data_IF_962020436822
#
_entry.id   IF_962020436822
#
_cell.length_a   1.000
_cell.length_b   1.000
_cell.length_c   1.000
_cell.angle_alpha   90.00
_cell.angle_beta   90.00
_cell.angle_gamma   90.00
#
_symmetry.space_group_name_H-M   'P 1'
#
loop_
_entity.id
_entity.type
_entity.pdbx_description
1 polymer ?
#
# COMPACT_ATOMS: atom_id res chain seq x y z
N UNK A 1 77.83 182.71 118.12
CA UNK A 1 76.65 181.65 118.05
C UNK A 1 75.41 181.54 118.32
N UNK A 2 74.81 183.29 117.43
CA UNK A 2 73.26 183.68 118.06
C UNK A 2 72.80 184.42 116.35
N UNK A 3 73.34 185.02 115.13
CA UNK A 3 72.77 185.18 114.13
C UNK A 3 73.08 184.78 113.07
N UNK A 4 73.84 183.25 113.17
CA UNK A 4 73.52 182.14 112.27
C UNK A 4 71.59 181.59 112.18
N UNK A 5 71.19 181.87 112.88
CA UNK A 5 69.50 181.75 112.99
C UNK A 5 68.74 182.73 112.49
N UNK A 6 68.76 184.00 111.64
CA UNK A 6 68.77 185.36 111.45
C UNK A 6 68.98 185.46 110.04
N UNK A 7 69.69 185.00 109.22
CA UNK A 7 69.43 185.30 107.88
C UNK A 7 68.88 184.03 106.84
N UNK A 8 68.83 182.92 107.70
CA UNK A 8 68.71 181.70 107.33
C UNK A 8 67.10 181.68 107.44
N UNK A 9 66.33 182.87 107.84
CA UNK A 9 64.85 183.08 107.97
C UNK A 9 64.57 184.33 106.66
N UNK A 10 65.76 184.71 105.92
CA UNK A 10 65.52 185.33 104.67
C UNK A 10 65.66 184.83 103.36
N UNK A 11 66.38 183.89 103.51
CA UNK A 11 66.24 182.86 102.65
C UNK A 11 64.60 181.96 101.49
N UNK A 12 64.42 181.61 103.73
CA UNK A 12 63.39 180.95 103.38
C UNK A 12 61.67 181.90 102.93
N UNK A 13 62.14 183.29 103.09
CA UNK A 13 60.77 184.01 102.66
C UNK A 13 61.06 184.14 100.70
N UNK A 14 61.92 184.16 100.82
CA UNK A 14 61.72 184.24 98.81
C UNK A 14 61.79 182.79 97.96
N UNK A 15 62.18 182.05 98.56
CA UNK A 15 61.68 180.47 97.95
C UNK A 15 60.39 180.47 98.03
N UNK A 16 59.54 180.96 99.06
CA UNK A 16 57.81 180.37 98.59
C UNK A 16 57.44 181.27 98.18
N UNK A 17 57.77 182.21 97.71
CA UNK A 17 56.83 183.16 96.23
C UNK A 17 57.28 182.83 95.34
N UNK A 18 57.92 182.08 94.59
CA UNK A 18 58.58 181.41 93.30
C UNK A 18 57.65 180.19 92.93
N UNK A 19 57.52 179.36 94.40
CA UNK A 19 56.27 178.58 93.81
C UNK A 19 54.84 178.81 93.79
N UNK A 20 54.33 179.93 93.69
CA UNK A 20 52.82 180.26 93.45
C UNK A 20 52.96 180.61 92.18
N UNK A 21 53.80 181.31 91.64
CA UNK A 21 53.66 181.82 90.62
C UNK A 21 53.94 180.58 89.33
N UNK A 22 54.03 179.05 89.62
CA UNK A 22 54.11 178.16 88.68
C UNK A 22 53.32 177.34 88.58
N UNK A 23 52.33 177.71 89.22
CA UNK A 23 51.09 177.00 89.57
C UNK A 23 49.82 177.08 88.75
N UNK A 24 49.40 178.82 88.07
CA UNK A 24 48.55 178.78 87.07
C UNK A 24 48.28 178.23 85.55
N UNK A 25 49.48 178.62 84.81
CA UNK A 25 49.66 178.27 83.30
C UNK A 25 49.81 176.88 82.99
N UNK A 26 49.76 175.70 83.64
CA UNK A 26 50.11 174.26 83.63
C UNK A 26 48.69 173.11 83.29
N UNK A 27 47.46 173.85 83.63
CA UNK A 27 46.57 173.12 83.53
C UNK A 27 45.73 173.24 82.77
N UNK A 28 45.55 173.75 81.96
CA UNK A 28 44.24 173.99 80.58
C UNK A 28 44.72 173.46 79.45
N UNK A 29 45.88 173.67 78.65
CA UNK A 29 46.17 173.08 77.66
C UNK A 29 46.89 171.68 77.32
N UNK A 30 47.05 170.81 78.23
CA UNK A 30 47.20 169.57 78.51
C UNK A 30 46.11 168.70 78.50
N UNK A 31 44.89 168.71 78.65
CA UNK A 31 43.81 168.12 78.88
C UNK A 31 43.57 168.18 77.42
N UNK A 32 42.75 168.89 76.42
CA UNK A 32 42.19 168.55 75.21
C UNK A 32 43.37 168.11 74.52
N UNK A 33 44.69 167.98 74.64
CA UNK A 33 45.54 167.25 73.48
C UNK A 33 45.53 165.50 73.65
N UNK A 34 45.43 165.11 74.88
CA UNK A 34 45.03 163.83 75.30
C UNK A 34 44.00 163.08 75.11
N UNK A 35 42.70 163.75 74.89
CA UNK A 35 41.63 163.38 74.44
C UNK A 35 41.49 163.18 72.87
N UNK A 36 42.35 164.31 72.09
CA UNK A 36 42.42 163.73 70.92
C UNK A 36 43.25 162.95 70.38
N UNK A 37 44.28 162.75 71.16
CA UNK A 37 45.27 161.44 70.69
C UNK A 37 44.05 160.09 71.22
N UNK A 38 43.61 160.28 72.29
CA UNK A 38 43.02 158.95 72.74
C UNK A 38 41.73 158.39 71.85
N UNK A 39 41.31 159.63 71.07
CA UNK A 39 40.18 158.97 70.14
C UNK A 39 40.66 158.58 68.60
N UNK A 40 42.09 159.29 68.31
CA UNK A 40 42.57 158.17 67.32
C UNK A 40 43.56 157.04 67.33
N UNK A 41 43.63 156.39 68.79
CA UNK A 41 44.07 155.56 69.60
C UNK A 41 42.96 154.29 69.14
N UNK A 42 42.01 154.77 69.75
CA UNK A 42 40.83 153.67 69.55
C UNK A 42 40.18 154.12 68.46
N UNK A 43 40.61 154.68 66.81
CA UNK A 43 39.42 154.57 66.01
C UNK A 43 41.04 154.09 64.98
N UNK A 44 42.17 153.65 65.67
CA UNK A 44 42.97 152.57 64.57
C UNK A 44 42.69 151.21 65.28
N UNK A 45 42.29 151.38 66.81
CA UNK A 45 41.90 149.81 67.45
C UNK A 45 40.91 149.25 67.02
N UNK A 46 40.32 150.01 66.44
CA UNK A 46 38.59 149.86 65.83
C UNK A 46 38.72 148.97 64.90
N UNK A 47 39.58 149.93 63.67
CA UNK A 47 40.12 149.30 62.47
C UNK A 47 41.09 147.98 62.24
N UNK A 48 41.70 147.52 63.33
CA UNK A 48 42.43 146.65 63.28
C UNK A 48 41.52 145.61 63.64
N UNK A 49 40.46 145.77 64.88
CA UNK A 49 39.93 144.67 64.78
C UNK A 49 38.86 144.34 64.14
N UNK A 50 38.19 145.34 63.18
CA UNK A 50 37.14 144.91 62.26
C UNK A 50 38.42 144.06 60.52
N UNK A 51 39.56 144.44 60.73
CA UNK A 51 40.08 143.57 60.14
C UNK A 51 40.71 141.77 60.48
N UNK A 52 40.99 141.62 61.82
CA UNK A 52 40.84 140.38 61.89
C UNK A 52 39.20 139.89 62.44
N UNK A 53 38.47 140.40 62.63
CA UNK A 53 36.99 140.24 62.51
C UNK A 53 37.12 139.31 60.74
N UNK A 54 37.34 140.56 60.04
CA UNK A 54 36.91 139.57 58.14
C UNK A 54 37.97 139.09 58.20
N UNK A 55 39.57 138.64 58.75
CA UNK A 55 39.74 137.24 58.42
C UNK A 55 39.35 136.60 59.15
N UNK A 56 39.23 136.57 60.49
CA UNK A 56 38.36 135.69 61.05
C UNK A 56 37.48 135.03 60.54
N UNK A 57 36.16 135.73 60.13
CA UNK A 57 35.17 135.64 59.07
C UNK A 57 35.56 134.36 57.58
N UNK A 58 36.61 134.98 57.35
CA UNK A 58 37.20 134.20 55.92
C UNK A 58 37.63 133.08 56.44
N UNK A 59 38.35 132.79 57.83
CA UNK A 59 38.95 131.45 57.83
C UNK A 59 37.65 130.82 58.35
N UNK A 60 36.95 131.12 58.71
CA UNK A 60 35.86 130.72 59.42
C UNK A 60 34.69 129.64 58.03
N UNK A 61 34.77 130.69 56.93
CA UNK A 61 34.02 130.20 56.21
C UNK A 61 35.06 129.22 55.07
N UNK A 62 36.40 129.49 55.19
CA UNK A 62 37.37 127.94 54.70
C UNK A 62 37.10 126.81 55.72
N UNK A 63 37.02 127.21 56.49
CA UNK A 63 36.76 125.97 57.85
C UNK A 63 35.41 124.89 57.13
N UNK A 64 34.27 125.40 57.11
CA UNK A 64 33.01 125.22 56.78
C UNK A 64 33.25 124.78 55.01
N UNK A 65 33.69 125.46 54.36
CA UNK A 65 34.03 124.78 53.27
C UNK A 65 34.68 123.61 53.04
N UNK A 66 35.67 123.54 54.11
CA UNK A 66 36.95 122.12 53.92
C UNK A 66 35.51 121.30 54.60
N UNK A 67 34.62 121.66 56.00
CA UNK A 67 33.69 120.48 56.37
C UNK A 67 32.97 120.00 55.95
N UNK A 68 32.09 121.04 55.24
CA UNK A 68 31.34 120.60 53.79
C UNK A 68 32.13 119.52 52.32
N UNK A 69 32.59 119.64 52.24
CA UNK A 69 34.06 118.96 51.69
C UNK A 69 34.19 117.33 51.89
N UNK A 70 34.44 117.72 53.56
CA UNK A 70 34.86 116.08 53.76
C UNK A 70 33.93 115.57 53.87
N UNK A 71 32.14 115.96 54.76
CA UNK A 71 30.88 115.39 54.80
C UNK A 71 30.45 114.72 53.35
N UNK A 72 30.84 115.80 52.34
CA UNK A 72 30.16 115.23 51.17
C UNK A 72 31.32 114.10 50.48
N UNK A 73 32.60 114.37 50.31
CA UNK A 73 33.38 113.16 50.36
C UNK A 73 33.06 112.36 51.49
N UNK A 74 32.99 112.24 52.62
CA UNK A 74 32.64 110.51 53.67
C UNK A 74 31.04 110.56 52.87
N UNK A 75 29.84 110.92 52.48
CA UNK A 75 28.91 110.29 52.34
C UNK A 75 28.94 110.21 51.34
N UNK A 76 29.48 110.94 49.75
CA UNK A 76 29.73 109.47 48.88
C UNK A 76 30.98 108.31 48.67
N UNK A 77 31.45 108.41 49.79
CA UNK A 77 32.07 107.16 50.15
C UNK A 77 31.68 106.26 50.26
N UNK A 78 30.57 106.62 51.85
CA UNK A 78 29.48 105.30 52.67
C UNK A 78 28.31 105.21 51.35
N UNK A 79 28.12 106.19 50.18
CA UNK A 79 27.02 105.63 49.24
C UNK A 79 27.65 104.92 48.47
N UNK A 80 29.15 104.77 47.86
CA UNK A 80 29.64 104.19 47.02
C UNK A 80 30.05 102.89 47.53
N UNK A 81 30.25 102.90 48.86
CA UNK A 81 30.61 101.42 49.83
C UNK A 81 29.29 100.65 49.93
N UNK A 82 27.44 101.30 50.01
CA UNK A 82 26.93 100.48 50.56
C UNK A 82 26.39 100.25 48.83
N UNK A 83 26.87 101.28 47.49
CA UNK A 83 26.42 100.42 46.63
C UNK A 83 27.41 99.39 46.08
N UNK A 84 28.26 98.93 46.62
CA UNK A 84 29.08 98.03 46.54
C UNK A 84 28.71 96.85 47.19
N UNK A 85 28.11 96.93 48.75
CA UNK A 85 27.83 96.10 49.52
C UNK A 85 26.73 95.87 48.69
N UNK A 86 25.71 96.30 48.58
CA UNK A 86 24.01 95.79 47.64
C UNK A 86 24.26 95.16 46.04
N UNK A 87 25.66 95.40 45.48
CA UNK A 87 25.73 94.85 44.12
C UNK A 87 26.50 93.82 44.70
N UNK A 88 27.30 93.29 45.98
CA UNK A 88 27.49 91.86 45.63
C UNK A 88 26.59 91.15 46.52
N UNK A 89 25.51 91.54 47.61
CA UNK A 89 24.28 90.81 48.09
C UNK A 89 23.46 90.57 46.74
N UNK A 90 23.50 91.33 45.77
CA UNK A 90 22.58 90.89 44.60
C UNK A 90 23.11 89.55 43.43
N UNK A 91 24.51 90.25 43.96
CA UNK A 91 25.10 88.69 42.38
C UNK A 91 25.05 87.73 43.47
N UNK A 92 25.02 87.57 45.04
CA UNK A 92 24.90 86.74 45.51
C UNK A 92 23.82 86.06 45.74
N UNK A 93 22.90 86.73 45.43
CA UNK A 93 21.08 86.16 45.16
C UNK A 93 20.64 86.01 44.17
N UNK A 94 21.85 86.10 43.00
CA UNK A 94 21.38 85.82 41.53
C UNK A 94 22.06 84.06 41.61
N UNK A 95 23.47 84.17 42.02
CA UNK A 95 24.26 83.01 41.77
C UNK A 95 23.69 82.12 42.68
N UNK A 96 22.94 82.05 43.95
CA UNK A 96 21.88 81.42 44.66
C UNK A 96 20.91 81.02 44.10
N UNK A 97 20.28 81.53 42.91
CA UNK A 97 18.98 81.81 42.52
C UNK A 97 19.45 80.47 41.40
N UNK A 98 20.69 80.49 40.81
CA UNK A 98 21.08 79.72 39.80
C UNK A 98 21.68 78.39 40.28
N UNK A 99 22.08 78.12 41.31
CA UNK A 99 22.64 77.42 42.16
C UNK A 99 21.23 76.41 42.47
N UNK A 100 20.19 76.95 42.70
CA UNK A 100 18.92 76.44 43.44
C UNK A 100 18.37 76.03 42.26
N UNK A 101 18.03 76.79 41.09
CA UNK A 101 17.40 76.41 39.84
C UNK A 101 18.30 75.10 39.11
N UNK A 102 19.81 74.93 39.13
CA UNK A 102 20.55 74.37 38.53
C UNK A 102 20.65 72.93 39.63
N UNK A 103 20.18 72.85 40.37
CA UNK A 103 19.91 71.81 41.79
C UNK A 103 18.59 71.28 40.99
N UNK A 104 17.29 72.02 41.13
CA UNK A 104 15.94 71.47 40.82
C UNK A 104 15.83 70.71 39.39
N UNK A 105 16.56 71.83 38.46
CA UNK A 105 16.59 71.13 37.25
C UNK A 105 17.48 69.68 37.45
N UNK A 106 18.64 69.17 38.36
CA UNK A 106 19.21 67.85 37.51
C UNK A 106 18.30 67.18 38.61
N UNK A 107 17.28 67.45 40.19
CA UNK A 107 16.48 66.71 40.60
C UNK A 107 15.27 66.35 39.69
N UNK A 108 14.81 67.23 39.18
CA UNK A 108 13.77 66.72 38.02
C UNK A 108 13.96 66.17 37.10
N UNK A 109 15.28 65.81 36.39
CA UNK A 109 15.69 65.13 35.56
C UNK A 109 15.80 63.54 35.96
N UNK A 110 16.63 63.61 37.26
CA UNK A 110 16.76 61.87 37.81
C UNK A 110 15.24 61.77 38.52
N UNK A 111 14.08 62.70 38.52
CA UNK A 111 12.75 62.17 38.66
C UNK A 111 12.45 61.66 37.89
N UNK A 112 12.23 61.93 36.50
CA UNK A 112 12.16 61.92 34.98
C UNK A 112 12.69 60.13 34.04
N UNK A 113 14.12 60.54 35.05
CA UNK A 113 15.00 59.30 34.62
C UNK A 113 14.20 57.96 35.07
N UNK A 114 13.80 58.31 36.37
CA UNK A 114 13.81 56.98 37.62
C UNK A 114 11.75 56.94 36.60
N UNK A 115 11.37 57.51 36.33
CA UNK A 115 9.79 57.05 36.45
C UNK A 115 9.91 56.96 34.61
N UNK A 116 10.62 56.88 33.98
CA UNK A 116 11.12 56.43 32.39
C UNK A 116 11.72 54.87 32.70
N UNK A 117 12.21 54.93 33.51
CA UNK A 117 12.90 53.66 33.82
C UNK A 117 11.58 52.32 34.16
N UNK A 118 11.01 53.13 35.48
CA UNK A 118 9.38 52.54 35.62
C UNK A 118 8.51 52.13 34.77
N UNK A 119 8.13 53.11 33.49
CA UNK A 119 7.26 52.82 32.82
C UNK A 119 8.37 51.74 31.94
N UNK A 120 9.82 51.87 31.21
CA UNK A 120 10.33 50.35 31.17
C UNK A 120 10.09 49.69 31.34
N UNK A 121 10.37 49.38 32.78
CA UNK A 121 10.51 48.01 33.00
C UNK A 121 8.84 47.33 33.18
N UNK A 122 7.67 48.14 33.44
CA UNK A 122 6.32 47.90 33.36
C UNK A 122 5.97 47.27 31.81
N UNK A 123 6.65 48.12 30.68
CA UNK A 123 6.34 47.80 29.76
C UNK A 123 7.23 46.36 29.22
N UNK A 124 8.04 46.31 29.27
CA UNK A 124 9.66 44.89 29.35
C UNK A 124 8.56 43.94 30.14
N UNK A 125 8.10 44.42 31.18
CA UNK A 125 6.80 42.92 32.29
C UNK A 125 6.08 42.85 31.11
N UNK A 126 4.99 43.87 30.32
CA UNK A 126 4.15 43.24 30.33
C UNK A 126 4.20 43.03 28.94
N UNK A 127 5.21 43.39 28.09
CA UNK A 127 5.58 42.73 26.36
C UNK A 127 5.98 40.85 27.20
N UNK A 128 6.43 40.50 28.05
CA UNK A 128 7.08 39.67 28.20
C UNK A 128 5.76 38.56 28.97
N UNK A 129 4.89 38.81 29.40
CA UNK A 129 3.38 38.30 29.99
C UNK A 129 2.78 38.24 28.81
N UNK A 130 2.19 39.04 28.23
CA UNK A 130 1.86 39.07 26.69
C UNK A 130 2.38 37.72 25.86
N UNK A 131 3.64 37.86 25.29
CA UNK A 131 4.62 36.88 24.94
C UNK A 131 4.18 35.43 25.57
N UNK A 132 4.83 35.15 26.99
CA UNK A 132 4.25 34.21 28.00
C UNK A 132 2.98 33.51 27.83
N UNK A 133 1.52 34.32 28.15
CA UNK A 133 0.24 34.30 27.87
C UNK A 133 0.28 33.59 26.44
N UNK A 134 0.42 34.05 25.12
CA UNK A 134 0.30 33.77 24.06
C UNK A 134 1.18 32.36 23.54
N UNK A 135 2.61 31.93 24.29
CA UNK A 135 2.96 30.84 24.27
C UNK A 135 2.28 29.87 24.49
N UNK A 136 1.31 30.21 26.15
CA UNK A 136 0.95 29.06 27.04
C UNK A 136 -0.37 28.90 26.05
N UNK A 137 -1.33 29.63 25.32
CA UNK A 137 -2.58 29.33 24.93
C UNK A 137 -2.33 28.46 23.35
N UNK A 138 -0.99 28.99 22.61
CA UNK A 138 -0.56 28.21 21.59
C UNK A 138 -0.23 26.21 22.08
N UNK A 139 0.44 26.52 23.21
CA UNK A 139 0.91 24.97 23.47
C UNK A 139 -0.60 24.10 24.06
N UNK A 140 -1.54 24.74 24.87
CA UNK A 140 -2.72 24.19 25.35
C UNK A 140 -3.75 24.00 23.48
N UNK A 141 -3.87 25.12 22.71
CA UNK A 141 -3.95 24.59 21.94
C UNK A 141 -3.79 23.53 20.67
N UNK A 142 -2.24 22.98 20.54
CA UNK A 142 -1.67 22.40 20.47
C UNK A 142 -1.78 20.92 20.84
N UNK A 143 -1.72 21.06 22.55
CA UNK A 143 -2.29 19.65 23.35
C UNK A 143 -3.23 18.71 23.07
N UNK A 144 -4.39 20.07 22.74
CA UNK A 144 -6.28 19.62 22.46
C UNK A 144 -6.12 19.27 21.03
N UNK A 145 -5.69 19.50 20.19
CA UNK A 145 -5.09 18.80 18.77
C UNK A 145 -4.56 17.55 18.56
N UNK A 146 -3.69 17.66 19.17
CA UNK A 146 -2.93 16.17 19.61
C UNK A 146 -3.77 14.93 20.14
N UNK A 147 -4.55 15.56 21.32
CA UNK A 147 -5.73 14.78 21.70
C UNK A 147 -6.60 14.35 20.78
N UNK A 148 -7.66 15.53 20.43
CA UNK A 148 -8.52 15.08 19.35
C UNK A 148 -7.88 14.26 18.11
N UNK A 149 -6.86 14.47 17.80
CA UNK A 149 -6.29 13.61 16.66
C UNK A 149 -5.46 12.14 17.22
N UNK A 150 -5.83 12.20 18.44
CA UNK A 150 -5.37 10.62 19.21
C UNK A 150 -6.54 10.04 19.38
N UNK A 151 -7.57 10.78 19.68
CA UNK A 151 -9.06 9.88 20.07
C UNK A 151 -10.02 9.61 19.23
N UNK A 152 -9.44 10.71 17.79
CA UNK A 152 -10.15 9.75 16.16
C UNK A 152 -8.88 8.64 16.20
N UNK A 153 -7.81 8.83 15.69
CA UNK A 153 -7.15 7.49 15.18
C UNK A 153 -7.45 6.70 16.31
N UNK A 154 -7.82 6.36 17.06
CA UNK A 154 -7.89 5.70 18.24
C UNK A 154 -9.30 4.56 17.57
N UNK A 155 -10.21 5.62 17.58
CA UNK A 155 -11.58 5.40 17.13
C UNK A 155 -11.74 4.62 16.06
N UNK A 156 -10.29 4.98 14.96
CA UNK A 156 -10.37 4.61 13.35
C UNK A 156 -9.88 2.95 13.91
N UNK A 157 -8.45 2.81 14.53
CA UNK A 157 -8.24 1.40 15.20
C UNK A 157 -9.25 0.60 15.42
N UNK A 158 -9.88 1.19 16.50
CA UNK A 158 -10.91 0.26 16.66
C UNK A 158 -12.00 -0.67 16.12
N UNK A 159 -12.07 0.52 14.82
CA UNK A 159 -13.35 0.47 13.89
C UNK A 159 -12.85 -0.75 13.04
N UNK A 160 -11.21 -0.44 12.44
CA UNK A 160 -10.43 -1.68 11.76
C UNK A 160 -10.71 -2.81 12.35
N UNK A 161 -10.04 -2.82 13.69
CA UNK A 161 -9.78 -4.04 14.19
C UNK A 161 -11.40 -4.82 14.68
N UNK A 162 -12.26 -3.97 14.98
CA UNK A 162 -13.53 -4.71 14.63
C UNK A 162 -14.19 -5.14 13.16
N UNK A 163 -14.23 -4.37 11.96
CA UNK A 163 -14.04 -5.16 10.71
C UNK A 163 -12.98 -6.13 10.23
N UNK A 164 -12.06 -6.18 10.31
CA UNK A 164 -11.16 -7.29 10.74
C UNK A 164 -11.55 -8.72 11.31
N UNK A 165 -11.60 -7.97 12.69
CA UNK A 165 -12.25 -9.57 13.46
C UNK A 165 -13.83 -10.28 12.88
N UNK A 166 -14.51 -9.52 12.04
CA UNK A 166 -15.96 -9.54 11.78
C UNK A 166 -15.51 -10.59 10.15
N UNK A 167 -14.48 -9.95 9.58
CA UNK A 167 -14.03 -10.48 8.52
C UNK A 167 -13.74 -11.88 8.35
N UNK A 168 -13.09 -12.08 9.74
CA UNK A 168 -11.89 -13.38 10.14
C UNK A 168 -13.51 -14.42 10.55
N UNK A 169 -13.76 -13.78 11.36
CA UNK A 169 -15.30 -14.70 12.07
C UNK A 169 -15.99 -15.07 10.50
N UNK A 170 -16.55 -14.55 9.61
CA UNK A 170 -17.22 -14.98 8.67
C UNK A 170 -16.54 -15.97 7.69
N UNK A 171 -14.54 -15.18 7.16
CA UNK A 171 -14.10 -16.32 6.47
C UNK A 171 -14.21 -17.61 7.42
N UNK A 172 -13.62 -17.33 8.35
CA UNK A 172 -13.68 -19.33 9.59
C UNK A 172 -14.68 -19.77 9.47
N UNK A 173 -15.99 -18.98 9.40
CA UNK A 173 -17.33 -19.41 9.33
C UNK A 173 -17.45 -20.46 7.66
N UNK A 174 -17.55 -19.57 6.53
CA UNK A 174 -17.31 -19.65 5.35
C UNK A 174 -16.04 -21.28 5.17
N UNK A 175 -15.05 -20.69 5.36
CA UNK A 175 -13.88 -22.49 5.29
C UNK A 175 -14.61 -23.26 6.20
N UNK A 176 -14.79 -23.27 7.53
CA UNK A 176 -16.01 -24.06 7.68
C UNK A 176 -16.58 -25.47 6.95
N UNK A 177 -17.66 -24.32 6.86
CA UNK A 177 -18.72 -24.35 5.80
C UNK A 177 -18.09 -25.38 4.20
N UNK A 178 -17.54 -24.98 4.04
CA UNK A 178 -16.40 -25.62 2.67
C UNK A 178 -15.69 -26.64 3.26
N UNK A 179 -15.08 -27.02 4.40
CA UNK A 179 -14.65 -27.97 4.37
C UNK A 179 -15.55 -29.40 4.92
N UNK A 180 -16.84 -29.01 5.34
CA UNK A 180 -17.74 -29.90 5.80
C UNK A 180 -18.12 -30.58 4.36
N UNK A 181 -18.31 -29.12 3.41
CA UNK A 181 -18.85 -29.76 2.19
C UNK A 181 -17.87 -30.63 1.01
N UNK A 182 -16.53 -30.42 1.44
CA UNK A 182 -15.84 -31.05 0.88
C UNK A 182 -15.77 -32.44 1.66
N UNK A 183 -15.63 -32.80 2.86
CA UNK A 183 -15.84 -34.16 3.55
C UNK A 183 -16.97 -35.02 3.07
N UNK A 184 -18.10 -34.27 3.13
CA UNK A 184 -19.11 -35.19 2.29
C UNK A 184 -18.90 -35.54 0.81
N UNK A 185 -18.52 -34.65 0.38
CA UNK A 185 -18.34 -34.82 -1.72
C UNK A 185 -17.10 -35.97 -1.53
N UNK A 186 -16.36 -36.04 -0.27
CA UNK A 186 -15.25 -37.25 -0.37
C UNK A 186 -15.86 -38.38 -0.12
N UNK A 187 -16.90 -38.50 0.97
CA UNK A 187 -17.33 -39.39 1.80
C UNK A 187 -18.18 -40.42 0.56
N UNK A 188 -18.76 -39.37 -0.16
CA UNK A 188 -19.79 -39.41 -1.43
C UNK A 188 -19.10 -40.70 -2.26
N UNK A 189 -17.85 -39.77 -2.77
CA UNK A 189 -16.79 -40.23 -4.00
C UNK A 189 -16.31 -42.10 -3.08
N UNK A 190 -15.94 -41.60 -1.85
CA UNK A 190 -15.37 -43.03 -1.25
C UNK A 190 -16.33 -43.76 -1.82
N UNK A 191 -17.84 -43.95 -1.28
CA UNK A 191 -19.09 -45.05 -1.15
C UNK A 191 -19.21 -45.10 -3.11
N UNK A 192 -19.21 -44.09 -3.93
CA UNK A 192 -19.33 -44.48 -5.36
C UNK A 192 -18.23 -45.76 -5.98
N UNK A 193 -17.08 -45.49 -5.44
CA UNK A 193 -15.85 -46.37 -5.39
C UNK A 193 -16.12 -47.57 -4.97
N UNK A 194 -16.64 -47.85 -3.90
CA UNK A 194 -16.48 -48.94 -3.09
C UNK A 194 -17.78 -49.93 -3.74
N UNK A 195 -18.82 -49.19 -4.25
CA UNK A 195 -19.99 -49.50 -4.86
C UNK A 195 -19.78 -49.97 -6.40
N UNK A 196 -18.91 -49.22 -6.95
CA UNK A 196 -18.31 -49.71 -8.65
C UNK A 196 -17.29 -51.08 -8.14
N UNK A 197 -16.81 -51.19 -7.33
CA UNK A 197 -15.89 -51.79 -6.82
C UNK A 197 -16.53 -53.41 -6.67
N UNK A 198 -17.55 -53.13 -5.87
CA UNK A 198 -18.51 -54.26 -5.62
C UNK A 198 -19.18 -54.52 -7.07
N UNK A 199 -20.02 -53.73 -7.87
CA UNK A 199 -20.70 -54.22 -9.00
C UNK A 199 -19.33 -54.76 -9.56
N UNK A 200 -18.25 -54.93 -10.12
CA UNK A 200 -17.21 -54.55 -10.93
C UNK A 200 -16.71 -56.41 -10.55
N UNK A 201 -16.63 -56.51 -8.62
CA UNK A 201 -16.16 -57.96 -8.42
C UNK A 201 -17.37 -58.63 -8.87
N UNK A 202 -18.37 -58.43 -8.89
CA UNK A 202 -19.50 -59.44 -8.60
C UNK A 202 -19.93 -60.00 -10.21
N UNK A 203 -19.92 -58.81 -11.36
CA UNK A 203 -20.10 -58.86 -12.49
C UNK A 203 -18.75 -59.73 -13.29
N UNK A 204 -17.66 -59.67 -12.93
CA UNK A 204 -16.45 -60.43 -12.80
C UNK A 204 -16.72 -61.99 -12.97
N UNK A 205 -17.27 -62.19 -11.42
CA UNK A 205 -17.27 -63.32 -10.96
C UNK A 205 -18.39 -64.08 -11.72
N UNK A 206 -19.56 -63.30 -12.24
CA UNK A 206 -20.74 -64.26 -12.96
C UNK A 206 -20.15 -64.56 -14.68
N UNK A 207 -19.23 -63.53 -15.00
CA UNK A 207 -18.91 -63.83 -16.35
C UNK A 207 -17.82 -64.98 -16.12
N UNK A 208 -17.12 -65.45 -15.47
CA UNK A 208 -16.38 -66.22 -15.29
C UNK A 208 -17.01 -67.38 -14.87
N UNK A 209 -18.02 -67.50 -14.05
CA UNK A 209 -18.78 -68.80 -13.50
C UNK A 209 -19.52 -69.32 -14.96
N UNK A 210 -20.48 -68.41 -15.52
CA UNK A 210 -20.83 -68.54 -16.81
C UNK A 210 -20.03 -68.94 -18.22
N UNK A 211 -18.92 -68.34 -17.77
CA UNK A 211 -17.45 -68.86 -18.86
C UNK A 211 -17.78 -70.57 -18.94
N UNK A 212 -16.88 -70.61 -17.39
CA UNK A 212 -16.95 -71.93 -17.29
C UNK A 212 -18.18 -73.05 -17.20
N UNK A 213 -19.39 -72.59 -17.04
CA UNK A 213 -20.81 -73.44 -17.49
C UNK A 213 -20.30 -73.81 -18.71
N UNK A 214 -20.36 -72.38 -20.09
CA UNK A 214 -20.69 -72.73 -21.52
C UNK A 214 -18.99 -73.50 -21.51
N UNK A 215 -18.03 -73.70 -21.11
CA UNK A 215 -17.15 -74.68 -21.23
C UNK A 215 -17.42 -75.78 -21.26
N UNK A 216 -18.00 -75.94 -19.91
CA UNK A 216 -18.86 -77.58 -19.52
C UNK A 216 -19.63 -77.85 -20.68
N UNK A 217 -20.34 -77.04 -21.08
CA UNK A 217 -21.75 -77.71 -21.94
C UNK A 217 -21.11 -77.52 -22.86
N UNK A 218 -20.20 -77.13 -23.57
CA UNK A 218 -19.38 -77.11 -25.09
C UNK A 218 -18.87 -78.61 -25.01
N UNK A 219 -17.82 -78.78 -23.94
CA UNK A 219 -17.54 -80.29 -23.74
C UNK A 219 -18.85 -81.25 -23.78
N UNK A 220 -19.25 -81.38 -22.39
CA UNK A 220 -20.89 -81.96 -22.73
C UNK A 220 -21.26 -82.70 -24.29
N UNK A 221 -21.53 -81.32 -25.08
CA UNK A 221 -22.21 -81.56 -26.21
C UNK A 221 -21.00 -81.84 -27.09
N UNK A 222 -19.70 -82.03 -27.04
CA UNK A 222 -18.54 -82.68 -27.99
C UNK A 222 -18.77 -84.18 -27.56
N UNK A 223 -18.56 -84.67 -26.61
CA UNK A 223 -18.66 -85.97 -25.76
C UNK A 223 -20.33 -86.42 -26.06
N UNK A 224 -21.10 -86.20 -26.49
CA UNK A 224 -22.74 -86.45 -26.70
C UNK A 224 -22.37 -86.67 -28.43
N UNK A 225 -21.62 -85.57 -29.09
CA UNK A 225 -21.39 -85.93 -30.82
C UNK A 225 -20.83 -87.01 -30.90
N UNK A 226 -19.79 -87.35 -30.18
CA UNK A 226 -19.04 -88.90 -30.52
C UNK A 226 -19.74 -89.51 -30.07
N UNK A 227 -20.20 -89.69 -28.83
CA UNK A 227 -21.35 -90.94 -28.33
C UNK A 227 -22.03 -91.05 -29.40
N UNK A 228 -22.74 -90.43 -30.51
CA UNK A 228 -23.70 -90.18 -31.16
C UNK A 228 -23.17 -90.92 -32.73
N UNK A 229 -21.47 -90.88 -33.00
CA UNK A 229 -21.11 -91.20 -34.32
C UNK A 229 -20.51 -92.31 -33.87
N UNK A 230 -20.13 -93.06 -32.33
CA UNK A 230 -19.86 -93.95 -31.87
C UNK A 230 -21.33 -95.43 -32.22
N UNK A 231 -22.10 -94.93 -31.64
CA UNK A 231 -23.32 -95.62 -31.63
C UNK A 231 -23.92 -96.13 -33.13
N UNK A 232 -23.93 -94.86 -33.71
CA UNK A 232 -24.48 -95.08 -35.27
C UNK A 232 -23.73 -95.84 -36.10
N UNK A 233 -22.52 -96.18 -35.72
CA UNK A 233 -21.22 -96.85 -36.09
C UNK A 233 -21.85 -98.54 -35.77
N UNK A 234 -21.50 -98.50 -34.27
CA UNK A 234 -21.90 -99.65 -33.85
C UNK A 234 -23.27 -100.77 -33.89
N UNK A 235 -24.43 -99.59 -34.06
CA UNK A 235 -25.32 -100.04 -34.52
C UNK A 235 -25.71 -100.95 -35.90
N UNK A 236 -25.04 -99.71 -36.67
CA UNK A 236 -24.65 -100.55 -38.09
C UNK A 236 -24.08 -101.75 -38.36
N UNK A 237 -22.89 -101.46 -37.76
CA UNK A 237 -22.29 -102.75 -37.42
C UNK A 237 -23.19 -104.10 -37.05
N UNK A 238 -23.88 -103.97 -35.73
CA UNK A 238 -24.34 -105.59 -35.10
C UNK A 238 -25.80 -105.57 -36.39
N UNK A 239 -26.79 -104.30 -36.81
CA UNK A 239 -27.41 -104.69 -37.44
C UNK A 239 -26.92 -105.24 -38.95
N UNK A 240 -25.37 -105.35 -39.52
CA UNK A 240 -24.92 -106.03 -40.67
C UNK A 240 -24.74 -107.45 -40.14
N UNK A 241 -24.51 -108.02 -38.87
CA UNK A 241 -23.91 -108.84 -38.24
C UNK A 241 -25.27 -109.68 -37.82
N UNK A 242 -26.07 -109.52 -37.65
CA UNK A 242 -27.85 -109.85 -37.65
C UNK A 242 -28.53 -109.99 -38.67
N UNK A 243 -28.31 -109.13 -39.80
CA UNK A 243 -28.58 -109.20 -41.06
C UNK A 243 -27.82 -110.69 -41.59
N UNK A 244 -26.55 -110.21 -42.01
CA UNK A 244 -25.73 -111.78 -42.25
C UNK A 244 -26.37 -112.70 -41.47
N UNK A 245 -26.09 -113.39 -39.85
CA UNK A 245 -27.05 -114.15 -39.50
C UNK A 245 -27.94 -114.79 -40.08
N UNK A 246 -29.27 -113.90 -39.65
CA UNK A 246 -30.43 -114.15 -40.44
C UNK A 246 -30.93 -114.40 -42.22
N UNK A 247 -29.56 -113.92 -42.84
CA UNK A 247 -29.34 -114.00 -44.29
C UNK A 247 -29.14 -115.74 -44.25
N UNK A 248 -28.27 -115.95 -43.62
CA UNK A 248 -27.23 -117.11 -43.72
C UNK A 248 -28.44 -118.70 -43.12
N UNK A 249 -29.07 -118.19 -42.29
CA UNK A 249 -30.34 -118.95 -41.94
C UNK A 249 -31.22 -119.11 -42.67
N UNK A 250 -32.15 -118.21 -43.19
CA UNK A 250 -32.57 -118.23 -44.75
C UNK A 250 -32.26 -119.01 -46.03
N UNK A 251 -30.97 -118.61 -46.41
CA UNK A 251 -30.39 -119.60 -47.15
C UNK A 251 -30.49 -121.06 -46.76
N UNK A 252 -29.74 -121.31 -45.96
CA UNK A 252 -30.17 -122.80 -45.37
C UNK A 252 -31.23 -123.45 -45.09
N UNK A 253 -32.40 -122.81 -45.02
CA UNK A 253 -33.71 -123.66 -44.63
C UNK A 253 -33.91 -123.02 -46.27
N UNK A 254 -33.88 -122.58 -47.17
CA UNK A 254 -34.19 -122.36 -48.61
C UNK A 254 -33.35 -123.70 -49.47
N UNK A 255 -31.91 -123.61 -48.95
CA UNK A 255 -31.38 -125.14 -49.67
C UNK A 255 -32.09 -126.08 -49.17
N UNK A 256 -32.05 -126.51 -47.73
CA UNK A 256 -33.09 -128.22 -47.25
C UNK A 256 -34.44 -127.98 -48.05
N UNK A 257 -34.94 -127.02 -48.55
CA UNK A 257 -36.34 -127.05 -49.19
C UNK A 257 -36.07 -127.42 -50.63
N UNK A 258 -35.23 -126.81 -51.55
CA UNK A 258 -34.57 -127.44 -52.76
C UNK A 258 -34.02 -128.67 -52.97
N UNK A 259 -33.72 -129.12 -51.47
CA UNK A 259 -33.18 -130.39 -51.38
C UNK A 259 -34.33 -131.35 -51.33
N UNK A 260 -35.71 -131.02 -50.54
CA UNK A 260 -36.74 -131.66 -50.10
C UNK A 260 -37.67 -131.82 -51.47
N UNK A 261 -37.67 -130.50 -52.54
CA UNK A 261 -38.40 -130.53 -53.57
C UNK A 261 -37.73 -131.33 -54.29
N UNK A 262 -35.92 -131.23 -54.84
CA UNK A 262 -35.43 -132.45 -55.45
C UNK A 262 -36.10 -133.81 -55.10
N UNK A 263 -35.99 -134.26 -54.10
CA UNK A 263 -36.39 -135.83 -53.36
C UNK A 263 -37.71 -135.79 -53.64
N UNK A 264 -38.65 -134.53 -53.49
CA UNK A 264 -40.14 -134.93 -53.96
C UNK A 264 -40.00 -135.23 -55.77
N UNK A 265 -39.72 -134.26 -56.35
CA UNK A 265 -39.75 -134.18 -58.22
C UNK A 265 -39.18 -135.52 -58.59
N UNK A 266 -37.74 -135.95 -58.39
CA UNK A 266 -37.38 -137.61 -58.81
C UNK A 266 -37.79 -138.51 -57.85
N UNK A 267 -38.28 -138.40 -56.70
CA UNK A 267 -38.62 -140.18 -56.28
C UNK A 267 -40.40 -140.02 -55.80
N UNK A 268 -40.69 -139.10 -56.45
CA UNK A 268 -42.61 -139.08 -55.53
C UNK A 268 -43.34 -138.94 -57.09
N UNK A 269 -42.38 -138.30 -57.58
CA UNK A 269 -43.61 -137.95 -59.62
C UNK A 269 -42.57 -138.34 -60.32
N UNK A 270 -41.47 -139.12 -60.41
CA UNK A 270 -40.66 -139.66 -61.59
C UNK A 270 -40.18 -138.35 -62.41
N UNK A 271 -40.29 -137.21 -62.36
CA UNK A 271 -39.60 -136.20 -63.56
C UNK A 271 -38.35 -135.51 -62.86
N UNK A 272 -37.20 -135.21 -63.78
CA UNK A 272 -35.91 -134.64 -63.86
C UNK A 272 -36.23 -133.35 -63.43
N UNK A 273 -35.69 -133.23 -62.02
CA UNK A 273 -35.55 -131.77 -61.78
C UNK A 273 -34.45 -131.11 -62.00
N UNK A 274 -34.32 -130.03 -61.94
CA UNK A 274 -34.07 -128.70 -62.45
C UNK A 274 -33.84 -127.78 -61.48
N UNK A 275 -32.80 -127.21 -61.03
CA UNK A 275 -32.43 -126.09 -60.27
C UNK A 275 -32.72 -124.73 -60.08
N UNK A 276 -33.19 -123.83 -59.58
CA UNK A 276 -33.58 -122.68 -60.23
C UNK A 276 -32.26 -121.95 -60.43
N UNK A 277 -32.43 -120.74 -61.21
CA UNK A 277 -31.87 -120.57 -62.77
C UNK A 277 -30.57 -119.31 -62.31
N UNK A 278 -30.56 -118.78 -60.64
CA UNK A 278 -29.89 -117.99 -59.77
C UNK A 278 -29.42 -118.73 -58.19
N UNK A 279 -27.96 -118.60 -58.22
CA UNK A 279 -27.79 -119.50 -56.76
C UNK A 279 -28.47 -118.31 -55.70
N UNK A 280 -28.84 -118.27 -54.87
CA UNK A 280 -30.19 -117.56 -53.71
C UNK A 280 -28.71 -116.79 -52.97
N UNK A 281 -27.82 -117.11 -52.68
CA UNK A 281 -27.12 -116.23 -52.36
C UNK A 281 -26.84 -115.19 -53.09
N UNK A 282 -26.73 -115.38 -54.61
CA UNK A 282 -26.93 -113.70 -55.51
C UNK A 282 -27.88 -112.74 -55.74
N UNK A 283 -28.80 -113.75 -55.29
CA UNK A 283 -30.30 -113.15 -55.12
C UNK A 283 -30.35 -111.82 -53.99
N UNK A 284 -29.96 -112.66 -52.98
CA UNK A 284 -29.69 -111.64 -51.73
C UNK A 284 -28.71 -110.85 -51.66
N UNK A 285 -27.32 -110.82 -52.44
CA UNK A 285 -26.52 -109.83 -52.56
C UNK A 285 -27.15 -108.62 -54.26
N UNK A 286 -27.94 -108.94 -55.09
CA UNK A 286 -28.52 -108.49 -55.99
C UNK A 286 -29.95 -107.38 -55.60
N UNK A 287 -30.43 -107.91 -54.06
CA UNK A 287 -31.10 -106.92 -52.76
C UNK A 287 -30.67 -105.51 -52.79
N UNK A 288 -29.18 -106.47 -52.05
CA UNK A 288 -28.46 -104.83 -51.23
C UNK A 288 -27.70 -104.19 -52.19
N UNK A 289 -27.82 -104.80 -53.61
CA UNK A 289 -26.85 -103.78 -54.85
C UNK A 289 -28.04 -102.77 -54.87
N UNK A 290 -29.21 -103.36 -55.12
CA UNK A 290 -30.42 -103.03 -55.63
C UNK A 290 -30.82 -101.32 -54.66
N UNK A 291 -30.80 -101.77 -53.67
CA UNK A 291 -31.02 -101.02 -52.58
C UNK A 291 -29.98 -99.89 -51.96
N UNK A 292 -28.62 -100.44 -52.39
CA UNK A 292 -27.85 -98.94 -52.17
C UNK A 292 -28.24 -98.33 -53.61
N UNK A 293 -28.03 -98.74 -54.98
CA UNK A 293 -28.28 -98.39 -56.13
C UNK A 293 -29.62 -97.23 -55.93
N UNK A 294 -30.28 -97.55 -55.33
CA UNK A 294 -31.64 -96.95 -54.95
C UNK A 294 -31.42 -95.84 -54.37
N UNK A 295 -31.13 -96.25 -52.94
CA UNK A 295 -30.38 -95.14 -52.30
C UNK A 295 -29.44 -93.72 -52.49
N UNK A 296 -28.72 -94.50 -53.33
CA UNK A 296 -27.49 -93.24 -53.90
C UNK A 296 -28.08 -92.63 -54.90
N UNK A 297 -29.43 -92.98 -55.82
CA UNK A 297 -30.12 -92.44 -56.77
C UNK A 297 -31.38 -91.42 -55.93
N UNK A 298 -31.63 -91.71 -54.59
CA UNK A 298 -32.26 -90.83 -54.11
C UNK A 298 -31.79 -89.71 -53.22
N UNK A 299 -30.65 -89.65 -52.94
CA UNK A 299 -29.56 -88.65 -52.28
C UNK A 299 -29.39 -87.53 -53.76
N UNK A 300 -28.98 -88.45 -54.40
CA UNK A 300 -28.83 -87.39 -55.98
C UNK A 300 -29.92 -86.33 -56.62
N UNK A 301 -31.33 -86.86 -56.14
CA UNK A 301 -32.32 -86.19 -56.81
C UNK A 301 -33.31 -85.72 -55.50
N UNK A 302 -32.42 -85.11 -54.01
CA UNK A 302 -33.10 -84.66 -52.93
C UNK A 302 -32.81 -83.21 -52.46
N UNK A 303 -32.51 -82.54 -54.05
CA UNK A 303 -31.88 -81.02 -53.45
C UNK A 303 -32.40 -80.06 -54.56
N UNK A 304 -33.33 -79.71 -54.34
CA UNK A 304 -33.87 -78.75 -55.01
C UNK A 304 -35.09 -78.48 -54.23
N UNK A 305 -34.96 -77.51 -53.33
CA UNK A 305 -35.65 -76.61 -52.60
C UNK A 305 -35.72 -76.19 -51.17
N UNK A 306 -35.44 -74.70 -50.61
CA UNK A 306 -35.83 -73.89 -49.96
C UNK A 306 -35.37 -72.84 -49.94
N UNK A 307 -35.93 -71.26 -50.19
CA UNK A 307 -36.29 -70.15 -50.28
C UNK A 307 -35.60 -69.43 -49.01
N UNK A 308 -34.79 -68.15 -48.98
CA UNK A 308 -34.44 -67.23 -48.79
C UNK A 308 -34.76 -66.76 -47.21
N UNK A 309 -33.60 -66.22 -47.24
CA UNK A 309 -33.58 -64.58 -46.12
C UNK A 309 -32.42 -63.97 -45.69
N UNK A 310 -31.68 -63.14 -45.99
CA UNK A 310 -30.92 -62.36 -45.41
C UNK A 310 -30.70 -62.39 -44.17
N UNK A 311 -29.10 -62.04 -43.81
CA UNK A 311 -28.72 -60.85 -43.46
C UNK A 311 -27.03 -60.94 -43.16
N UNK A 312 -26.50 -59.61 -43.22
CA UNK A 312 -25.17 -58.67 -43.64
C UNK A 312 -23.89 -59.32 -42.67
N UNK A 313 -22.87 -59.62 -43.29
CA UNK A 313 -21.29 -58.94 -42.53
C UNK A 313 -20.56 -60.04 -41.47
N UNK A 314 -19.35 -60.10 -42.23
CA UNK A 314 -18.34 -60.38 -42.13
C UNK A 314 -16.58 -60.21 -42.99
N UNK A 315 -16.35 -59.23 -42.66
CA UNK A 315 -14.76 -59.25 -43.46
C UNK A 315 -13.81 -60.03 -43.19
N UNK A 316 -13.10 -60.42 -43.77
CA UNK A 316 -11.66 -61.32 -44.18
C UNK A 316 -11.01 -61.79 -42.97
N UNK A 317 -10.51 -63.13 -43.23
CA UNK A 317 -9.09 -63.29 -42.86
C UNK A 317 -8.64 -64.42 -43.68
N UNK A 318 -8.15 -63.70 -44.77
CA UNK A 318 -6.62 -64.74 -45.55
C UNK A 318 -5.24 -63.71 -44.98
N UNK A 319 -4.76 -65.14 -44.34
CA UNK A 319 -3.02 -65.06 -44.41
C UNK A 319 -2.85 -66.45 -44.03
N UNK A 320 -2.16 -66.70 -45.01
CA UNK A 320 -1.19 -68.12 -45.47
C UNK A 320 -0.40 -68.51 -43.75
N UNK A 321 0.12 -69.49 -43.73
CA UNK A 321 1.03 -70.35 -43.23
C UNK A 321 2.49 -70.07 -44.17
N UNK A 322 3.22 -69.49 -43.62
CA UNK A 322 4.91 -70.41 -44.02
C UNK A 322 5.56 -70.08 -42.68
N UNK A 323 5.79 -71.60 -41.78
CA UNK A 323 7.11 -71.82 -40.61
C UNK A 323 8.84 -71.50 -41.35
N UNK A 324 9.58 -71.35 -40.69
CA UNK A 324 10.53 -72.43 -40.09
C UNK A 324 11.72 -71.41 -38.53
N UNK A 325 11.73 -72.02 -37.77
CA UNK A 325 12.99 -72.33 -37.05
C UNK A 325 13.43 -71.08 -36.12
N UNK A 326 14.02 -71.29 -35.34
CA UNK A 326 14.83 -72.07 -34.53
C UNK A 326 15.35 -71.47 -32.81
N UNK A 327 15.13 -71.95 -31.53
CA UNK A 327 15.68 -71.60 -30.51
C UNK A 327 16.96 -70.66 -30.22
N UNK A 328 16.61 -69.96 -29.57
CA UNK A 328 17.85 -69.72 -28.39
C UNK A 328 17.54 -68.58 -27.26
N UNK A 329 18.04 -68.35 -26.24
CA UNK A 329 18.00 -67.66 -24.96
C UNK A 329 19.06 -66.48 -25.36
N UNK A 330 18.79 -65.46 -24.44
CA UNK A 330 19.74 -64.75 -23.97
C UNK A 330 20.30 -63.14 -24.34
N UNK A 331 19.48 -62.07 -23.25
CA UNK A 331 20.47 -60.55 -22.97
C UNK A 331 20.99 -59.55 -23.49
N UNK A 332 20.75 -58.57 -23.52
CA UNK A 332 21.75 -57.52 -23.49
C UNK A 332 21.38 -56.36 -25.43
N UNK A 333 21.78 -55.57 -25.52
CA UNK A 333 21.09 -54.23 -24.62
C UNK A 333 21.43 -53.01 -25.70
N UNK A 334 20.63 -51.65 -25.45
CA UNK A 334 20.74 -50.71 -26.42
C UNK A 334 20.61 -50.62 -27.62
N UNK A 335 19.28 -50.07 -27.94
CA UNK A 335 19.13 -48.77 -29.33
C UNK A 335 18.46 -48.31 -29.23
N UNK A 336 18.14 -47.23 -29.51
CA UNK A 336 16.96 -45.71 -29.65
C UNK A 336 16.11 -45.85 -31.15
N UNK A 337 14.98 -46.07 -31.00
CA UNK A 337 14.01 -45.61 -31.86
C UNK A 337 12.57 -45.50 -31.57
N UNK A 338 12.30 -43.78 -31.23
CA UNK A 338 11.01 -43.55 -30.21
C UNK A 338 10.16 -43.85 -31.28
N UNK A 339 9.35 -44.36 -31.38
CA UNK A 339 7.55 -44.90 -31.31
C UNK A 339 6.83 -43.81 -31.10
N UNK A 340 6.34 -42.97 -31.80
CA UNK A 340 5.34 -41.79 -31.59
C UNK A 340 4.07 -42.97 -32.31
N UNK A 341 3.20 -42.66 -31.40
CA UNK A 341 2.00 -43.21 -31.45
C UNK A 341 1.24 -42.45 -32.95
N UNK A 342 0.64 -43.41 -34.11
CA UNK A 342 0.10 -42.73 -35.26
C UNK A 342 -1.32 -42.07 -34.38
N UNK A 343 -1.79 -40.77 -34.20
CA UNK A 343 -3.19 -39.88 -33.92
C UNK A 343 -3.77 -40.43 -35.01
N UNK A 344 -4.86 -40.94 -34.73
CA UNK A 344 -6.17 -41.33 -35.03
C UNK A 344 -6.55 -40.24 -35.49
N UNK A 345 -6.68 -39.24 -37.06
CA UNK A 345 -8.03 -38.65 -37.16
C UNK A 345 -9.59 -38.55 -36.94
N UNK A 346 -9.96 -38.02 -36.39
CA UNK A 346 -11.37 -37.98 -36.08
C UNK A 346 -12.06 -37.45 -37.28
N UNK A 347 -13.35 -38.17 -37.91
CA UNK A 347 -13.96 -38.10 -38.95
C UNK A 347 -14.42 -36.47 -39.06
N UNK A 348 -14.27 -36.40 -39.72
CA UNK A 348 -14.81 -34.28 -40.03
C UNK A 348 -16.38 -34.27 -39.16
N UNK A 349 -17.37 -35.47 -40.00
CA UNK A 349 -18.58 -35.36 -39.43
C UNK A 349 -18.54 -35.24 -37.67
N UNK A 350 -17.95 -36.25 -37.22
CA UNK A 350 -18.05 -36.33 -35.73
C UNK A 350 -17.45 -35.65 -35.01
N UNK A 351 -16.37 -34.46 -35.56
CA UNK A 351 -15.77 -32.98 -35.03
C UNK A 351 -17.15 -32.28 -35.08
N UNK A 352 -17.56 -32.06 -36.32
CA UNK A 352 -18.65 -31.05 -36.50
C UNK A 352 -19.33 -31.30 -35.36
N UNK A 353 -20.33 -32.59 -35.26
CA UNK A 353 -21.33 -33.21 -34.14
C UNK A 353 -20.79 -32.37 -32.90
N UNK A 354 -19.69 -33.09 -32.56
CA UNK A 354 -18.81 -32.38 -30.83
C UNK A 354 -18.87 -31.00 -30.71
N UNK A 355 -18.23 -30.05 -31.85
CA UNK A 355 -18.41 -28.98 -32.29
C UNK A 355 -19.93 -28.19 -31.86
N UNK A 356 -20.98 -28.38 -32.57
CA UNK A 356 -22.39 -28.07 -32.42
C UNK A 356 -22.74 -28.38 -30.46
N UNK A 357 -22.62 -29.43 -30.28
CA UNK A 357 -22.73 -29.83 -28.53
C UNK A 357 -22.19 -28.72 -28.09
N UNK A 358 -20.52 -28.52 -28.07
CA UNK A 358 -19.75 -27.47 -27.04
C UNK A 358 -20.61 -26.28 -27.96
N UNK A 359 -21.53 -25.54 -28.85
CA UNK A 359 -21.87 -24.50 -28.87
C UNK A 359 -23.03 -23.96 -28.38
N UNK A 360 -23.65 -25.14 -28.08
CA UNK A 360 -25.26 -25.35 -27.40
C UNK A 360 -24.96 -25.72 -26.05
N UNK A 361 -23.61 -26.08 -25.24
CA UNK A 361 -23.51 -25.99 -23.94
C UNK A 361 -22.62 -25.05 -23.70
N UNK A 362 -22.03 -24.25 -24.58
CA UNK A 362 -21.21 -22.64 -23.76
C UNK A 362 -21.79 -21.76 -24.98
N UNK A 363 -23.23 -21.60 -24.98
CA UNK A 363 -23.75 -20.72 -25.79
C UNK A 363 -23.95 -19.00 -24.99
N UNK A 364 -23.41 -19.48 -24.11
CA UNK A 364 -23.49 -17.61 -23.02
C UNK A 364 -21.99 -17.17 -23.57
N UNK A 365 -20.85 -17.64 -24.46
CA UNK A 365 -19.64 -17.30 -24.66
C UNK A 365 -19.60 -16.91 -26.16
N UNK A 366 -20.68 -17.39 -27.26
CA UNK A 366 -20.69 -17.75 -28.36
C UNK A 366 -21.56 -16.16 -29.03
N UNK A 367 -20.53 -15.61 -30.00
CA UNK A 367 -21.94 -14.66 -30.99
C UNK A 367 -22.63 -15.38 -31.92
N UNK A 368 -23.72 -14.81 -32.29
CA UNK A 368 -24.81 -15.69 -32.78
C UNK A 368 -24.32 -15.40 -34.17
N UNK A 369 -23.27 -15.08 -35.08
CA UNK A 369 -23.01 -15.02 -35.84
C UNK A 369 -22.31 -16.95 -36.38
N UNK A 370 -21.79 -17.30 -35.07
CA UNK A 370 -20.75 -18.44 -35.08
C UNK A 370 -22.11 -19.63 -35.16
N UNK A 371 -23.49 -19.59 -34.76
CA UNK A 371 -23.86 -20.47 -34.99
C UNK A 371 -24.65 -20.68 -36.42
N UNK A 372 -24.47 -19.35 -37.36
CA UNK A 372 -24.83 -19.19 -38.18
C UNK A 372 -24.21 -20.13 -39.49
N UNK A 373 -22.75 -19.95 -39.24
CA UNK A 373 -21.94 -20.24 -39.69
C UNK A 373 -21.67 -21.87 -39.47
N UNK A 374 -21.83 -22.39 -38.82
CA UNK A 374 -21.85 -23.90 -38.17
C UNK A 374 -23.00 -24.45 -38.92
N UNK A 375 -23.98 -24.01 -39.31
CA UNK A 375 -25.38 -24.67 -39.98
C UNK A 375 -25.14 -24.73 -41.28
N UNK A 376 -24.21 -23.76 -41.92
CA UNK A 376 -23.99 -23.71 -43.25
C UNK A 376 -22.35 -24.52 -44.22
N UNK A 377 -21.95 -25.26 -43.05
CA UNK A 377 -20.67 -25.70 -43.50
C UNK A 377 -21.30 -26.93 -44.00
N UNK A 378 -20.58 -27.27 -45.06
CA UNK A 378 -20.62 -29.04 -46.09
C UNK A 378 -19.78 -29.87 -45.46
N UNK A 379 -19.62 -30.94 -45.28
CA UNK A 379 -19.44 -32.26 -44.22
C UNK A 379 -18.18 -33.00 -45.01
N UNK A 380 -17.48 -32.36 -46.00
CA UNK A 380 -16.26 -32.52 -46.55
C UNK A 380 -15.02 -32.32 -45.77
N UNK A 381 -13.76 -33.24 -45.97
CA UNK A 381 -12.89 -33.10 -45.09
C UNK A 381 -11.54 -31.96 -45.34
N UNK A 382 -12.48 -31.35 -46.54
CA UNK A 382 -11.11 -30.68 -46.91
C UNK A 382 -11.02 -29.06 -46.24
N UNK A 383 -11.69 -28.59 -45.52
CA UNK A 383 -11.79 -27.44 -45.23
C UNK A 383 -11.25 -27.53 -43.03
N UNK A 384 -10.60 -28.14 -43.11
CA UNK A 384 -9.85 -28.07 -42.01
C UNK A 384 -9.34 -27.08 -41.17
N UNK A 385 -8.61 -26.08 -41.75
CA UNK A 385 -8.36 -25.25 -42.31
C UNK A 385 -8.84 -23.90 -41.85
N UNK A 386 -9.93 -23.69 -42.58
CA UNK A 386 -11.23 -22.74 -42.44
C UNK A 386 -11.44 -23.41 -40.18
N UNK A 387 -11.65 -24.58 -40.19
CA UNK A 387 -12.15 -24.87 -38.72
C UNK A 387 -11.26 -24.29 -37.88
N UNK A 388 -9.89 -24.40 -38.10
CA UNK A 388 -9.04 -23.85 -37.10
C UNK A 388 -8.92 -22.39 -36.90
N UNK A 389 -9.25 -21.50 -38.19
CA UNK A 389 -9.94 -20.00 -38.15
C UNK A 389 -10.85 -19.88 -37.38
N UNK A 390 -12.07 -20.89 -37.25
CA UNK A 390 -13.63 -20.55 -36.69
C UNK A 390 -13.28 -20.77 -35.08
N UNK A 391 -12.54 -21.87 -34.65
CA UNK A 391 -11.57 -21.66 -33.37
C UNK A 391 -11.14 -20.57 -33.40
N UNK A 392 -9.95 -19.98 -33.78
CA UNK A 392 -9.54 -18.64 -33.34
C UNK A 392 -10.72 -17.74 -32.99
N UNK A 393 -11.90 -17.62 -33.48
CA UNK A 393 -12.75 -16.67 -33.47
C UNK A 393 -13.45 -16.85 -31.92
N UNK A 394 -13.35 -18.12 -31.55
CA UNK A 394 -13.90 -18.32 -30.19
C UNK A 394 -12.74 -17.91 -28.80
N UNK A 395 -11.59 -17.27 -29.54
CA UNK A 395 -10.56 -17.08 -28.70
C UNK A 395 -10.18 -15.52 -28.68
N UNK A 396 -10.90 -14.79 -29.54
CA UNK A 396 -10.60 -13.07 -29.30
C UNK A 396 -10.84 -11.99 -28.04
N UNK A 397 -10.35 -11.85 -27.29
CA UNK A 397 -10.75 -10.72 -26.03
C UNK A 397 -11.52 -10.05 -26.73
N UNK A 398 -12.68 -9.48 -25.62
CA UNK A 398 -13.77 -8.95 -25.99
C UNK A 398 -13.46 -7.13 -26.08
N UNK A 399 -12.30 -6.73 -26.17
CA UNK A 399 -11.87 -5.36 -25.80
C UNK A 399 -11.04 -4.87 -27.09
N UNK A 400 -11.02 -5.26 -28.19
CA UNK A 400 -10.40 -4.31 -28.79
C UNK A 400 -11.63 -3.09 -29.72
N UNK A 401 -11.72 -2.22 -29.28
CA UNK A 401 -11.56 -0.93 -29.87
C UNK A 401 -11.28 0.24 -29.40
N UNK A 402 -9.83 0.65 -29.52
CA UNK A 402 -9.74 2.06 -29.91
C UNK A 402 -8.32 2.38 -30.18
N UNK A 403 -8.10 2.66 -31.26
CA UNK A 403 -6.31 3.02 -31.62
C UNK A 403 -6.51 4.66 -31.31
N UNK A 404 -5.40 4.42 -30.57
CA UNK A 404 -5.02 6.02 -29.94
C UNK A 404 -3.83 6.07 -29.01
N UNK A 405 -2.62 6.55 -30.00
CA UNK A 405 -1.86 7.28 -30.15
C UNK A 405 -0.38 7.74 -28.51
N UNK A 406 0.74 7.48 -28.97
CA UNK A 406 1.61 8.63 -28.28
C UNK A 406 2.70 7.92 -27.16
N UNK A 407 3.75 7.49 -27.41
CA UNK A 407 4.92 7.78 -27.22
C UNK A 407 5.76 8.01 -25.89
N UNK A 408 6.68 7.22 -25.36
CA UNK A 408 8.41 7.47 -24.69
C UNK A 408 8.55 6.21 -23.95
N UNK A 409 9.95 6.40 -23.45
CA UNK A 409 10.76 5.80 -22.37
C UNK A 409 10.52 5.76 -21.35
N UNK A 410 11.30 4.95 -20.25
CA UNK A 410 12.61 4.88 -20.17
C UNK A 410 12.88 3.86 -19.31
N UNK A 411 14.37 3.55 -19.02
CA UNK A 411 15.19 2.56 -18.19
C UNK A 411 15.21 2.51 -17.16
N UNK A 412 15.87 1.24 -16.42
CA UNK A 412 16.02 0.58 -14.95
C UNK A 412 15.92 -1.14 -14.78
N UNK A 413 17.68 -1.43 -15.32
CA UNK A 413 18.47 -1.90 -13.92
C UNK A 413 17.69 -3.15 -12.83
N UNK A 414 18.37 -4.64 -12.92
CA UNK A 414 18.33 -5.54 -12.04
C UNK A 414 19.36 -5.11 -11.02
N UNK A 415 19.35 -6.49 -10.00
CA UNK A 415 18.54 -7.49 -9.12
C UNK A 415 18.46 -7.63 -7.85
N UNK A 416 17.38 -8.74 -7.81
CA UNK A 416 17.94 -9.28 -6.30
C UNK A 416 17.14 -10.66 -5.81
N UNK A 417 18.58 -11.74 -5.91
CA UNK A 417 17.92 -13.27 -5.24
C UNK A 417 17.34 -13.17 -4.22
N UNK A 418 16.32 -14.14 -3.77
CA UNK A 418 16.02 -14.89 -2.62
C UNK A 418 15.13 -16.28 -3.03
N UNK A 419 16.24 -17.35 -2.96
CA UNK A 419 14.94 -18.45 -3.07
C UNK A 419 13.91 -19.32 -2.22
N UNK A 420 12.97 -19.63 -3.04
CA UNK A 420 12.17 -21.02 -2.21
C UNK A 420 11.35 -21.46 -2.70
N UNK A 421 11.60 -23.03 -2.66
CA UNK A 421 10.73 -24.12 -3.10
C UNK A 421 10.14 -24.51 -3.97
N UNK A 422 10.19 -25.06 -4.78
CA UNK A 422 9.41 -26.34 -5.62
C UNK A 422 8.31 -27.09 -4.61
N UNK A 423 7.56 -25.71 -5.19
CA UNK A 423 5.93 -26.86 -4.43
C UNK A 423 5.09 -26.40 -6.12
N UNK A 424 5.26 -27.69 -6.83
CA UNK A 424 4.16 -27.90 -8.11
C UNK A 424 2.84 -27.73 -7.60
N UNK A 425 2.62 -26.58 -6.73
CA UNK A 425 0.84 -26.06 -6.79
C UNK A 425 -0.05 -24.93 -7.91
N UNK A 426 0.28 -25.06 -9.15
CA UNK A 426 -0.43 -24.34 -9.87
C UNK A 426 -2.00 -24.40 -9.55
N UNK A 427 -2.14 -23.13 -8.44
CA UNK A 427 -3.43 -22.43 -8.45
C UNK A 427 -3.59 -21.45 -9.24
N UNK A 428 -3.88 -21.69 -10.53
CA UNK A 428 -4.63 -20.66 -11.93
C UNK A 428 -5.91 -20.41 -11.11
N UNK A 429 -6.08 -19.17 -11.51
CA UNK A 429 -6.98 -18.37 -11.22
C UNK A 429 -7.82 -18.45 -12.62
N UNK A 430 -9.02 -18.65 -12.38
CA UNK A 430 -9.98 -18.77 -13.98
C UNK A 430 -9.80 -17.74 -15.14
N UNK A 431 -9.16 -16.68 -14.74
CA UNK A 431 -8.64 -15.90 -15.74
C UNK A 431 -7.32 -15.98 -16.17
N UNK A 432 -6.17 -16.77 -16.04
CA UNK A 432 -4.62 -17.20 -16.31
C UNK A 432 -4.77 -18.78 -16.74
N UNK A 433 -5.89 -19.22 -16.92
CA UNK A 433 -6.10 -20.83 -17.37
C UNK A 433 -5.49 -20.87 -19.04
N UNK A 434 -5.94 -19.40 -19.50
CA UNK A 434 -5.38 -19.74 -20.84
C UNK A 434 -4.40 -19.52 -21.30
N UNK A 435 -3.45 -18.78 -20.59
CA UNK A 435 -2.12 -18.24 -20.45
C UNK A 435 -1.24 -19.19 -20.11
N UNK A 436 -1.26 -20.24 -19.21
CA UNK A 436 -0.56 -21.28 -18.67
C UNK A 436 -1.11 -22.61 -19.62
N UNK A 437 -1.84 -22.65 -20.20
CA UNK A 437 -2.03 -23.89 -21.67
C UNK A 437 -1.48 -23.24 -22.61
N UNK A 438 -1.49 -22.12 -23.25
CA UNK A 438 -0.61 -21.39 -23.93
C UNK A 438 1.03 -22.67 -24.10
N UNK A 439 1.48 -21.78 -22.74
CA UNK A 439 3.11 -21.78 -22.47
C UNK A 439 3.20 -23.53 -22.48
N UNK A 440 2.03 -23.83 -22.26
CA UNK A 440 2.37 -25.25 -21.86
C UNK A 440 2.71 -26.19 -23.73
N UNK A 441 0.96 -25.98 -24.15
CA UNK A 441 1.17 -26.02 -25.78
C UNK A 441 2.75 -26.16 -26.16
N UNK A 442 2.64 -24.57 -26.26
CA UNK A 442 4.29 -24.21 -26.49
C UNK A 442 5.85 -24.58 -26.48
N UNK A 443 5.61 -25.61 -25.01
CA UNK A 443 6.50 -26.43 -24.40
C UNK A 443 6.80 -27.14 -25.36
N UNK A 444 5.38 -27.92 -25.47
CA UNK A 444 5.21 -29.43 -26.33
C UNK A 444 5.57 -29.39 -27.52
N UNK A 445 5.58 -28.25 -28.19
CA UNK A 445 5.56 -28.23 -29.37
C UNK A 445 7.53 -27.59 -30.23
N UNK A 446 7.59 -27.42 -28.93
CA UNK A 446 9.56 -27.15 -28.69
C UNK A 446 10.47 -28.55 -28.83
N UNK A 447 9.75 -29.97 -28.37
CA UNK A 447 9.95 -31.17 -27.92
C UNK A 447 9.69 -31.95 -29.01
#
# INVERSE_FOLDING_TARGET
RVQKLQQEAVDSGAKNAAVEMRWADLFEDAVIREFQNQLKAKDEEYVAALKVQAEEDEYELELEQMEDAFLKERDERIANNKLEIDSLFERRREMEMVYMEAKQTRDEQYLQEIEELRVRDAEDYNELKIKLETNIQTLEQQLEEMRATYQLNTERLEYNYRVLTERDMLNSATLSQQKRRLSRLKDALATLIAKYNQTDARDRHQNEELTEEYRRLTKQYLDLQRKYAHFETSDSNKYDEVWQMHEEDAIHKIEKLLDADRIIHEQQLGLAWRPPAQSIRNWSQSAKAGDAAALQKQLENGDESSPDSNESDKGGSRRDDNGANADQDDFDDESVEAYTPPVKKISGAKLKYMLKMLASKAGFLVNGSVQQALENLPDDEAELEDMEKLMGYFFEDPRQEVPGSGDNNREGNSPGKDGAKTSWGLMVGPEDVIRVIKQFVESISLK
#
